data_IF_702679297341
#
_entry.id   IF_702679297341
#
_cell.length_a   1.000
_cell.length_b   1.000
_cell.length_c   1.000
_cell.angle_alpha   90.00
_cell.angle_beta   90.00
_cell.angle_gamma   90.00
#
_symmetry.space_group_name_H-M   'P 1'
#
loop_
_entity.id
_entity.type
_entity.pdbx_description
1 polymer ?
#
# COMPACT_ATOMS: atom_id res chain seq x y z
N UNK A 1 32.40 8.39 -16.60
CA UNK A 1 31.63 8.49 -17.92
C UNK A 1 32.79 7.43 -18.51
N UNK A 2 32.91 6.59 -19.60
CA UNK A 2 33.96 6.45 -20.62
C UNK A 2 34.49 6.95 -21.47
N UNK A 3 35.77 6.69 -22.04
CA UNK A 3 36.62 7.54 -22.81
C UNK A 3 35.87 8.43 -24.19
N UNK A 4 35.09 7.61 -25.04
CA UNK A 4 34.23 8.25 -26.01
C UNK A 4 32.76 7.88 -25.90
N UNK A 5 31.83 8.78 -24.95
CA UNK A 5 30.52 9.20 -24.79
C UNK A 5 29.64 9.85 -26.08
N UNK A 6 28.12 9.38 -25.67
CA UNK A 6 27.23 10.74 -26.53
C UNK A 6 26.47 10.46 -25.67
N UNK A 7 25.47 11.32 -26.63
CA UNK A 7 24.08 11.59 -25.98
C UNK A 7 23.51 10.15 -25.03
N UNK A 8 23.30 9.05 -25.67
CA UNK A 8 22.68 7.70 -25.19
C UNK A 8 23.45 7.07 -24.56
N UNK A 9 24.57 6.89 -24.63
CA UNK A 9 25.54 6.75 -22.91
C UNK A 9 25.32 7.34 -22.01
N UNK A 10 25.50 8.75 -21.93
CA UNK A 10 25.30 9.35 -20.66
C UNK A 10 23.79 9.41 -20.51
N UNK A 11 22.48 9.35 -20.83
CA UNK A 11 21.40 8.79 -20.06
C UNK A 11 21.03 7.56 -19.83
N UNK A 12 21.78 6.61 -20.28
CA UNK A 12 21.85 5.09 -20.26
C UNK A 12 22.41 4.82 -18.72
N UNK A 13 23.58 5.42 -18.71
CA UNK A 13 23.92 5.98 -17.06
C UNK A 13 23.91 6.02 -16.17
N UNK A 14 23.06 8.03 -16.37
CA UNK A 14 22.08 8.30 -15.54
C UNK A 14 20.46 7.31 -15.13
N UNK A 15 19.75 6.75 -15.79
CA UNK A 15 19.21 5.21 -15.83
C UNK A 15 19.53 4.88 -14.71
N UNK A 16 20.66 4.18 -14.66
CA UNK A 16 21.22 3.05 -14.31
C UNK A 16 21.30 3.53 -12.73
N UNK A 17 22.09 4.55 -12.53
CA UNK A 17 22.52 4.91 -11.26
C UNK A 17 21.62 5.47 -11.10
N UNK A 18 20.62 6.25 -11.00
CA UNK A 18 19.70 7.18 -10.95
C UNK A 18 18.26 6.84 -10.83
N UNK A 19 17.95 5.34 -10.98
CA UNK A 19 16.56 4.84 -11.18
C UNK A 19 15.52 5.54 -10.86
N UNK A 20 15.55 5.58 -9.28
CA UNK A 20 14.51 6.31 -8.50
C UNK A 20 14.18 7.83 -8.99
N UNK A 21 15.61 8.54 -9.37
CA UNK A 21 15.17 10.14 -9.86
C UNK A 21 14.47 9.99 -10.79
N UNK A 22 14.95 9.36 -11.94
CA UNK A 22 13.98 8.60 -12.98
C UNK A 22 12.42 8.36 -13.18
N UNK A 23 12.41 7.74 -11.97
CA UNK A 23 11.08 7.01 -11.58
C UNK A 23 10.12 8.65 -11.02
N UNK A 24 10.87 9.30 -9.88
CA UNK A 24 10.29 10.41 -9.49
C UNK A 24 9.75 11.22 -10.82
N UNK A 25 10.79 11.51 -12.09
CA UNK A 25 10.54 12.17 -12.47
C UNK A 25 9.73 12.37 -14.10
N UNK A 26 9.22 11.05 -13.96
CA UNK A 26 8.38 9.78 -14.90
C UNK A 26 7.20 10.19 -14.26
N UNK A 27 7.06 10.08 -13.03
CA UNK A 27 5.51 10.37 -11.87
C UNK A 27 5.01 11.93 -12.00
N UNK A 28 6.38 12.85 -12.20
CA UNK A 28 6.01 14.12 -12.31
C UNK A 28 5.05 14.26 -13.36
N UNK A 29 6.19 14.24 -14.40
CA UNK A 29 5.91 13.99 -16.24
C UNK A 29 3.96 13.70 -15.98
N UNK A 30 3.59 12.33 -15.28
CA UNK A 30 2.58 11.88 -15.52
C UNK A 30 1.00 12.92 -14.76
N UNK A 31 1.55 13.21 -13.58
CA UNK A 31 1.05 13.92 -12.45
C UNK A 31 0.44 15.29 -13.36
N UNK A 32 1.46 16.23 -13.96
CA UNK A 32 1.09 17.22 -14.24
C UNK A 32 0.64 17.20 -16.33
N UNK A 33 1.08 16.32 -16.85
CA UNK A 33 0.52 16.07 -17.82
C UNK A 33 -1.48 15.31 -17.79
N UNK A 34 -2.01 14.80 -16.85
CA UNK A 34 -3.42 14.93 -16.78
C UNK A 34 -4.13 15.72 -16.22
N UNK A 35 -3.14 16.78 -15.33
CA UNK A 35 -4.08 17.75 -14.87
C UNK A 35 -4.23 19.01 -16.42
N UNK A 36 -2.77 18.84 -17.62
CA UNK A 36 -3.29 19.59 -18.41
C UNK A 36 -4.35 19.05 -19.93
N UNK A 37 -4.37 17.27 -19.49
CA UNK A 37 -5.12 16.81 -20.28
C UNK A 37 -6.71 17.29 -19.45
N UNK A 38 -6.81 17.14 -18.11
CA UNK A 38 -7.99 17.79 -17.34
C UNK A 38 -8.35 19.21 -17.44
N UNK A 39 -7.59 19.56 -18.20
CA UNK A 39 -7.94 21.36 -18.42
C UNK A 39 -8.50 21.53 -19.90
N UNK A 40 -7.88 20.88 -20.53
CA UNK A 40 -8.43 20.52 -22.06
C UNK A 40 -10.14 19.98 -22.05
N UNK A 41 -9.97 19.40 -21.35
CA UNK A 41 -11.54 18.79 -21.39
C UNK A 41 -12.53 19.49 -20.79
N UNK A 42 -12.23 20.31 -19.54
CA UNK A 42 -12.79 21.15 -19.41
C UNK A 42 -13.14 22.77 -19.87
N UNK A 43 -12.53 22.91 -21.20
CA UNK A 43 -12.15 23.42 -22.33
C UNK A 43 -11.12 24.89 -21.93
N UNK A 44 -10.43 24.72 -20.88
CA UNK A 44 -9.15 25.71 -20.45
C UNK A 44 -7.53 25.16 -21.23
N UNK A 45 -6.91 26.49 -21.28
CA UNK A 45 -5.89 26.03 -22.00
C UNK A 45 -5.17 25.45 -20.87
N UNK A 46 -4.13 24.92 -21.52
CA UNK A 46 -3.15 24.21 -20.71
C UNK A 46 -1.94 24.74 -20.01
N UNK A 47 -1.43 24.40 -19.09
CA UNK A 47 -0.51 25.02 -18.21
C UNK A 47 0.89 24.78 -17.78
N UNK A 48 0.89 23.65 -17.83
CA UNK A 48 2.03 22.90 -17.62
C UNK A 48 3.12 22.24 -18.50
N UNK A 49 2.62 21.73 -18.96
CA UNK A 49 3.64 21.59 -20.04
C UNK A 49 5.02 20.31 -19.84
N UNK A 50 4.43 19.29 -19.24
CA UNK A 50 5.84 19.10 -18.56
C UNK A 50 6.51 18.47 -19.66
N UNK A 51 8.39 18.31 -19.39
CA UNK A 51 9.28 17.33 -20.28
C UNK A 51 9.41 16.41 -19.51
N UNK A 52 8.98 15.00 -20.26
CA UNK A 52 9.29 13.60 -19.95
C UNK A 52 10.67 13.45 -19.45
N UNK A 53 11.03 12.52 -18.38
CA UNK A 53 12.08 12.49 -18.38
C UNK A 53 13.54 12.46 -18.94
N UNK A 54 13.65 12.17 -19.74
CA UNK A 54 14.46 12.18 -21.19
C UNK A 54 14.76 13.63 -21.48
N UNK A 55 13.49 14.19 -21.78
CA UNK A 55 13.87 15.98 -22.63
C UNK A 55 14.44 16.56 -21.10
N UNK A 56 14.07 16.53 -19.62
CA UNK A 56 14.19 17.02 -18.71
C UNK A 56 15.64 16.90 -18.44
N UNK A 57 16.11 15.69 -18.48
CA UNK A 57 17.67 15.18 -18.42
C UNK A 57 18.16 16.07 -19.13
N UNK A 58 18.21 15.91 -20.65
CA UNK A 58 19.23 17.01 -21.59
C UNK A 58 18.24 18.51 -21.44
N UNK A 59 17.82 19.04 -21.06
CA UNK A 59 17.22 20.54 -20.63
C UNK A 59 18.14 20.97 -20.18
N UNK A 60 18.96 20.25 -19.12
CA UNK A 60 19.81 20.66 -18.14
C UNK A 60 21.81 21.25 -18.52
N UNK A 61 21.42 22.64 -17.76
CA UNK A 61 23.07 23.12 -18.74
C UNK A 61 23.80 22.17 -18.41
N UNK A 62 24.27 21.90 -17.21
CA UNK A 62 25.34 20.77 -16.94
C UNK A 62 25.51 19.87 -18.09
N UNK A 63 24.12 18.66 -18.30
CA UNK A 63 23.90 17.96 -19.39
C UNK A 63 24.24 18.68 -20.36
N UNK A 64 23.75 19.77 -21.19
CA UNK A 64 24.32 20.21 -22.27
C UNK A 64 25.87 20.81 -22.52
N UNK A 65 26.46 20.99 -21.29
CA UNK A 65 27.84 21.17 -21.48
C UNK A 65 28.66 19.73 -21.29
N UNK A 66 28.05 18.92 -20.75
CA UNK A 66 28.93 17.52 -20.88
C UNK A 66 28.68 17.10 -22.26
N UNK A 67 27.77 17.81 -22.85
CA UNK A 67 27.33 17.05 -24.60
C UNK A 67 28.73 18.01 -25.25
N UNK A 68 29.03 18.93 -24.81
CA UNK A 68 29.36 19.89 -25.95
C UNK A 68 31.12 19.25 -26.79
N UNK A 69 31.01 19.62 -27.88
CA UNK A 69 32.19 19.03 -28.51
C UNK A 69 33.39 19.13 -27.58
N UNK A 70 33.77 21.12 -27.18
CA UNK A 70 35.03 20.91 -26.04
C UNK A 70 34.95 20.13 -25.53
N UNK A 71 34.30 20.04 -24.10
CA UNK A 71 33.85 19.03 -23.08
C UNK A 71 34.38 17.71 -23.44
N UNK A 72 33.93 16.89 -24.84
CA UNK A 72 33.78 15.54 -24.78
C UNK A 72 35.34 14.95 -25.39
N UNK A 73 35.87 16.59 -26.23
CA UNK A 73 37.48 16.54 -26.62
C UNK A 73 38.22 16.36 -25.60
N UNK A 74 38.37 17.18 -24.33
CA UNK A 74 38.80 17.54 -23.10
C UNK A 74 38.91 15.97 -22.47
N UNK A 75 37.88 15.55 -22.50
CA UNK A 75 37.40 14.29 -21.52
C UNK A 75 38.15 13.01 -21.90
N UNK A 76 38.41 13.30 -23.60
CA UNK A 76 39.07 11.71 -24.25
C UNK A 76 40.10 11.92 -24.14
N UNK A 77 40.52 13.34 -23.85
CA UNK A 77 41.95 13.60 -23.83
C UNK A 77 42.82 13.45 -22.03
N UNK A 78 42.05 13.96 -21.28
CA UNK A 78 42.66 13.92 -19.73
C UNK A 78 41.73 11.99 -19.36
N UNK A 79 41.19 11.37 -20.75
CA UNK A 79 40.67 9.91 -19.61
C UNK A 79 41.91 8.80 -19.23
N UNK A 80 41.23 8.88 -17.93
CA UNK A 80 42.10 7.46 -16.94
C UNK A 80 41.01 5.97 -16.98
N UNK A 81 41.24 5.24 -16.84
CA UNK A 81 40.83 3.76 -16.72
C UNK A 81 40.62 3.57 -15.10
N UNK A 82 41.79 3.68 -14.52
CA UNK A 82 41.55 3.37 -13.57
C UNK A 82 40.75 5.01 -12.91
N UNK A 83 40.91 5.68 -12.67
CA UNK A 83 40.57 6.84 -12.08
C UNK A 83 39.06 6.71 -12.36
N UNK A 84 38.50 6.41 -13.43
CA UNK A 84 37.15 6.15 -13.82
C UNK A 84 36.18 5.02 -13.16
N UNK A 85 37.22 3.77 -13.09
CA UNK A 85 36.86 2.67 -11.80
C UNK A 85 36.69 3.65 -10.39
N UNK A 86 37.97 3.87 -9.78
CA UNK A 86 38.18 4.73 -8.47
C UNK A 86 36.17 5.46 -8.25
N UNK A 87 36.17 6.17 -8.95
CA UNK A 87 35.20 7.35 -9.31
C UNK A 87 33.50 6.42 -9.24
N UNK A 88 33.67 5.56 -10.08
CA UNK A 88 32.50 4.28 -10.19
C UNK A 88 32.65 3.67 -8.61
N UNK A 89 33.27 3.20 -7.76
CA UNK A 89 33.21 2.36 -6.99
C UNK A 89 32.86 3.77 -5.79
N UNK A 90 33.46 4.74 -5.76
CA UNK A 90 32.68 5.94 -5.02
C UNK A 90 31.44 6.70 -5.20
N UNK A 91 30.86 6.34 -6.12
CA UNK A 91 29.77 6.52 -6.52
C UNK A 91 28.87 5.87 -6.32
N UNK A 92 29.07 4.35 -6.23
CA UNK A 92 28.24 3.41 -6.16
C UNK A 92 28.35 3.15 -4.02
N UNK A 93 29.19 3.25 -3.87
CA UNK A 93 29.27 3.88 -2.28
C UNK A 93 28.49 4.35 -1.61
N UNK A 94 28.44 5.72 -2.38
CA UNK A 94 27.35 6.89 -2.14
C UNK A 94 25.81 6.28 -2.38
N UNK A 95 25.62 5.66 -3.61
CA UNK A 95 23.95 5.23 -3.63
C UNK A 95 23.56 4.36 -3.17
N UNK A 96 24.64 3.24 -2.32
CA UNK A 96 24.09 2.30 -1.48
C UNK A 96 23.50 2.85 -0.23
N UNK A 97 23.94 3.95 -0.04
CA UNK A 97 23.58 4.95 1.24
C UNK A 97 22.06 5.25 1.22
N UNK A 98 21.50 5.59 -0.25
CA UNK A 98 20.63 5.69 -0.45
C UNK A 98 19.35 4.75 -0.94
N UNK A 99 19.83 3.78 -1.00
CA UNK A 99 18.53 2.72 -0.89
C UNK A 99 17.77 2.10 0.05
N UNK A 100 18.47 3.28 1.03
CA UNK A 100 17.44 3.62 2.37
C UNK A 100 16.21 3.84 2.45
N UNK A 101 15.93 4.55 1.27
CA UNK A 101 14.52 5.22 0.74
C UNK A 101 13.35 4.12 -0.31
N UNK A 102 14.15 2.93 -0.77
CA UNK A 102 13.30 1.62 -1.35
C UNK A 102 12.68 1.13 0.12
N UNK A 103 13.81 0.93 0.82
CA UNK A 103 13.22 0.13 1.99
C UNK A 103 12.44 0.71 3.00
N UNK A 104 12.62 2.07 3.22
CA UNK A 104 11.45 2.94 3.98
C UNK A 104 10.28 2.83 3.17
N UNK A 105 10.23 2.81 1.95
CA UNK A 105 8.59 2.64 1.07
C UNK A 105 8.41 1.36 1.16
N UNK A 106 9.35 0.48 1.30
CA UNK A 106 8.97 -1.01 1.26
C UNK A 106 8.33 -1.17 2.94
N UNK A 107 9.26 -0.75 3.90
CA UNK A 107 8.35 -1.28 5.03
C UNK A 107 7.14 -0.53 5.42
N UNK A 108 6.75 1.00 4.98
CA UNK A 108 5.45 1.60 5.15
C UNK A 108 4.59 1.20 4.58
N UNK A 109 4.88 0.39 3.63
CA UNK A 109 4.06 -0.34 2.43
C UNK A 109 3.68 -1.73 2.82
N UNK A 110 4.34 -2.28 3.82
CA UNK A 110 4.30 -3.74 4.01
C UNK A 110 2.54 -4.56 4.40
N UNK A 111 1.96 -3.52 5.20
CA UNK A 111 0.49 -4.30 5.21
C UNK A 111 -0.34 -3.93 4.25
N UNK A 112 -0.18 -2.63 3.66
CA UNK A 112 -0.80 -2.68 2.58
C UNK A 112 -1.01 -3.62 1.51
N UNK A 113 -2.90 -3.44 1.06
CA UNK A 113 -3.59 -4.75 0.27
C UNK A 113 -3.65 -4.17 -1.28
N UNK A 114 -3.14 -5.13 -2.02
CA UNK A 114 -2.71 -4.47 -3.49
C UNK A 114 -4.06 -5.23 -4.20
N UNK A 115 -5.06 -4.78 -3.84
CA UNK A 115 -6.60 -5.44 -4.36
C UNK A 115 -7.48 -3.96 -3.95
N UNK A 116 -9.13 -4.22 -4.98
CA UNK A 116 -10.08 -3.28 -4.97
C UNK A 116 -11.50 -4.25 -4.46
N UNK A 117 -11.35 -3.64 -2.74
CA UNK A 117 -12.52 -4.56 -2.47
C UNK A 117 -13.61 -3.66 -2.71
N UNK A 118 -14.90 -4.31 -2.44
CA UNK A 118 -16.00 -4.10 -3.30
C UNK A 118 -16.80 -2.86 -2.78
N UNK A 119 -16.07 -2.64 -1.13
CA UNK A 119 -16.81 -1.39 -0.51
C UNK A 119 -16.45 0.13 -0.87
N UNK A 120 -14.84 -0.08 -1.47
CA UNK A 120 -14.22 1.58 -1.64
C UNK A 120 -15.02 2.28 -2.56
N UNK A 121 -15.96 1.59 -3.74
CA UNK A 121 -16.80 3.16 -3.82
C UNK A 121 -17.50 3.35 -3.25
N UNK A 122 -18.13 2.62 -2.43
CA UNK A 122 -18.98 3.22 -1.25
C UNK A 122 -18.42 3.97 -0.70
N UNK A 123 -17.84 3.80 -0.29
CA UNK A 123 -17.09 4.86 1.17
C UNK A 123 -16.44 5.89 0.07
N UNK A 124 -15.52 5.95 -0.66
CA UNK A 124 -15.75 7.40 -1.38
C UNK A 124 -16.61 8.20 -2.30
N UNK A 125 -17.69 7.73 -2.51
CA UNK A 125 -19.06 8.54 -2.15
C UNK A 125 -19.58 9.17 -1.14
N UNK A 126 -19.55 7.96 -0.27
CA UNK A 126 -20.09 8.19 1.11
C UNK A 126 -19.22 9.90 2.21
N UNK A 127 -17.67 9.23 1.59
CA UNK A 127 -17.33 10.84 2.28
C UNK A 127 -17.31 12.08 1.90
N UNK A 128 -17.94 12.29 0.90
CA UNK A 128 -18.60 14.00 0.21
C UNK A 128 -19.24 14.45 1.51
N UNK A 129 -20.45 13.34 1.97
CA UNK A 129 -21.28 13.80 3.13
C UNK A 129 -21.27 13.63 4.60
N UNK A 130 -20.18 13.05 4.52
CA UNK A 130 -19.75 12.60 5.97
C UNK A 130 -19.12 13.86 6.71
N UNK A 131 -19.51 13.56 7.90
CA UNK A 131 -18.78 14.46 9.08
C UNK A 131 -17.44 14.22 9.31
N UNK A 132 -16.47 15.23 9.72
CA UNK A 132 -15.18 15.09 10.15
C UNK A 132 -14.40 13.88 10.89
N UNK A 133 -15.63 13.31 11.73
CA UNK A 133 -14.59 12.29 12.18
C UNK A 133 -15.08 10.74 11.36
N UNK A 134 -15.98 10.73 10.60
CA UNK A 134 -16.76 9.91 9.80
C UNK A 134 -15.79 9.79 8.39
N UNK A 135 -15.09 11.14 8.09
CA UNK A 135 -14.06 11.36 7.03
C UNK A 135 -12.97 10.64 7.56
N UNK A 136 -12.28 10.65 8.48
CA UNK A 136 -11.04 10.80 9.56
C UNK A 136 -11.31 9.05 9.18
N UNK A 137 -12.25 8.29 9.61
CA UNK A 137 -12.55 6.49 9.56
C UNK A 137 -12.39 6.28 8.33
N UNK A 138 -13.11 6.83 7.36
CA UNK A 138 -12.62 6.21 6.19
C UNK A 138 -11.52 6.67 5.21
N UNK A 139 -11.08 7.55 5.94
CA UNK A 139 -9.82 8.01 5.15
C UNK A 139 -8.53 6.98 5.50
N UNK A 140 -9.09 6.28 7.18
CA UNK A 140 -8.17 5.67 7.50
C UNK A 140 -8.33 4.10 6.96
N UNK A 141 -9.69 3.81 6.89
CA UNK A 141 -9.93 2.27 6.10
C UNK A 141 -9.46 2.36 4.78
N UNK A 142 -9.34 3.56 3.64
CA UNK A 142 -9.06 3.52 2.64
C UNK A 142 -7.43 3.52 2.17
N UNK A 143 -6.46 4.00 3.01
CA UNK A 143 -5.05 4.10 3.41
C UNK A 143 -4.62 2.10 3.36
N UNK A 144 -5.25 1.99 3.57
CA UNK A 144 -4.75 0.26 3.71
C UNK A 144 -4.78 -0.43 2.24
N UNK A 145 -5.75 -0.25 1.26
CA UNK A 145 -5.42 -0.35 -0.19
C UNK A 145 -4.75 0.50 -1.12
N UNK A 146 -3.75 -0.02 -1.94
CA UNK A 146 -3.14 0.48 -2.68
C UNK A 146 -3.26 0.43 -4.25
N UNK A 147 -5.12 0.22 -4.60
CA UNK A 147 -5.12 0.20 -5.62
C UNK A 147 -5.45 1.74 -6.45
N UNK A 148 -5.32 1.61 -7.87
CA UNK A 148 -5.80 3.04 -9.20
C UNK A 148 -6.88 3.95 -8.38
N UNK A 149 -8.08 3.28 -7.82
CA UNK A 149 -9.39 3.99 -7.05
C UNK A 149 -8.79 5.09 -6.05
N UNK A 150 -8.10 4.22 -5.22
CA UNK A 150 -7.62 5.12 -3.68
C UNK A 150 -6.92 5.96 -3.64
N UNK A 151 -5.69 5.42 -4.89
CA UNK A 151 -4.58 6.69 -4.75
C UNK A 151 -5.05 7.95 -6.06
N UNK A 152 -6.14 7.97 -6.66
CA UNK A 152 -6.78 8.94 -7.73
C UNK A 152 -8.05 9.67 -6.18
N UNK A 153 -8.01 9.09 -5.50
CA UNK A 153 -8.68 9.46 -4.29
C UNK A 153 -8.44 10.56 -3.49
N UNK A 154 -6.64 9.40 -2.72
CA UNK A 154 -6.04 10.38 -2.03
C UNK A 154 -5.17 11.80 -2.74
N UNK A 155 -5.13 11.52 -4.33
CA UNK A 155 -4.90 12.73 -5.04
C UNK A 155 -5.33 14.08 -5.01
N UNK A 156 -6.88 13.54 -4.86
CA UNK A 156 -8.11 14.55 -5.02
C UNK A 156 -8.38 15.23 -3.92
N UNK A 157 -7.99 14.36 -2.67
CA UNK A 157 -8.03 15.26 -1.66
C UNK A 157 -6.99 16.29 -1.37
N UNK A 158 -5.53 15.53 -1.71
CA UNK A 158 -4.53 16.51 -1.50
C UNK A 158 -4.77 17.84 -2.18
N UNK A 159 -5.43 17.63 -3.48
CA UNK A 159 -5.39 18.94 -4.58
C UNK A 159 -6.32 19.92 -4.20
N UNK A 160 -7.80 19.06 -3.08
CA UNK A 160 -9.16 19.76 -3.26
C UNK A 160 -9.75 20.32 -1.71
N UNK A 161 -8.99 19.00 -0.78
CA UNK A 161 -9.71 18.80 0.18
C UNK A 161 -9.85 20.00 0.92
N UNK A 162 -11.20 20.34 1.86
CA UNK A 162 -10.68 22.01 2.42
C UNK A 162 -10.00 22.02 3.99
N UNK A 163 -10.57 20.87 4.73
CA UNK A 163 -9.71 20.28 5.71
C UNK A 163 -8.32 20.32 5.55
N UNK A 164 -7.19 21.20 6.19
CA UNK A 164 -5.80 21.06 6.20
C UNK A 164 -6.03 20.06 6.94
N UNK A 165 -6.07 19.25 7.74
CA UNK A 165 -5.29 18.13 8.51
C UNK A 165 -5.69 16.94 7.53
N UNK A 166 -6.93 16.77 6.86
CA UNK A 166 -7.49 16.05 5.65
C UNK A 166 -6.42 15.46 5.02
N UNK A 167 -6.02 16.89 4.27
CA UNK A 167 -5.29 17.32 3.41
C UNK A 167 -3.26 16.90 3.20
N UNK A 168 -2.57 17.02 4.54
CA UNK A 168 -2.07 17.28 4.85
C UNK A 168 -1.83 14.91 5.24
N UNK A 169 -3.08 14.70 6.00
CA UNK A 169 -2.85 13.52 6.07
C UNK A 169 -3.16 12.62 4.32
N UNK A 170 -3.68 13.14 3.55
CA UNK A 170 -3.77 12.54 2.24
C UNK A 170 -1.91 12.74 1.31
N UNK A 171 -1.16 13.99 1.59
CA UNK A 171 0.16 14.22 1.13
C UNK A 171 0.89 13.17 2.16
N UNK A 172 1.17 13.03 3.00
CA UNK A 172 2.44 12.27 3.97
C UNK A 172 1.89 10.97 3.37
N UNK A 173 0.28 10.47 2.99
CA UNK A 173 -0.01 8.49 2.86
C UNK A 173 0.36 9.01 1.46
N UNK A 174 0.40 9.74 0.37
CA UNK A 174 1.39 9.91 -1.13
C UNK A 174 2.54 9.34 -0.88
N UNK A 175 3.34 10.29 -0.12
CA UNK A 175 4.62 10.33 -0.32
C UNK A 175 5.41 9.10 0.88
N UNK A 176 4.59 8.52 1.39
CA UNK A 176 4.53 7.12 2.39
C UNK A 176 4.55 5.97 1.33
N UNK A 177 3.52 6.09 0.30
CA UNK A 177 4.13 5.29 -0.43
C UNK A 177 4.50 5.40 -2.31
N UNK A 178 5.90 6.31 -2.22
CA UNK A 178 6.51 6.28 -2.58
C UNK A 178 6.17 7.26 -3.73
N UNK A 179 4.54 8.11 -3.85
CA UNK A 179 4.62 8.51 -4.74
C UNK A 179 4.77 9.83 -4.98
N UNK A 180 5.16 10.40 -6.56
CA UNK A 180 5.53 12.44 -6.62
C UNK A 180 4.15 12.81 -6.04
N UNK A 181 4.44 14.04 -4.86
CA UNK A 181 3.60 14.64 -4.65
C UNK A 181 3.68 16.30 -4.16
N UNK A 182 2.59 17.20 -4.11
CA UNK A 182 2.83 18.21 -3.61
C UNK A 182 2.02 18.54 -3.07
N UNK A 183 2.24 19.23 -1.88
CA UNK A 183 1.40 19.73 -0.59
C UNK A 183 0.79 20.97 -1.70
N UNK A 184 -0.25 21.22 -1.37
CA UNK A 184 -1.12 22.40 -2.29
C UNK A 184 -1.14 23.83 -0.83
N UNK A 185 -0.99 24.76 -1.24
CA UNK A 185 -0.83 26.38 -0.37
C UNK A 185 -2.62 26.32 0.62
N UNK A 186 -2.40 26.51 1.49
CA UNK A 186 -3.84 26.73 2.10
C UNK A 186 -4.77 27.51 1.24
N UNK A 187 -6.21 27.07 1.25
CA UNK A 187 -7.32 28.22 0.58
C UNK A 187 -7.25 29.35 1.43
N UNK A 188 -7.33 30.11 0.61
CA UNK A 188 -7.65 31.67 0.84
C UNK A 188 -9.39 31.67 1.37
N UNK A 189 -9.37 33.20 2.08
CA UNK A 189 -10.99 33.04 1.73
C UNK A 189 -11.55 32.93 3.41
N UNK A 190 -13.04 32.90 3.39
CA UNK A 190 -13.55 32.83 4.82
C UNK A 190 -13.65 31.22 5.20
N UNK A 191 -13.16 31.00 6.41
CA UNK A 191 -13.25 29.70 6.97
C UNK A 191 -14.45 29.24 7.34
N UNK A 192 -14.98 28.29 7.31
CA UNK A 192 -16.06 27.02 7.60
C UNK A 192 -15.72 26.58 8.98
N UNK A 193 -16.29 26.26 9.90
CA UNK A 193 -15.96 25.23 10.82
C UNK A 193 -15.10 23.74 10.68
N UNK A 194 -15.77 23.21 9.79
CA UNK A 194 -15.19 21.77 9.24
C UNK A 194 -13.94 22.18 8.48
N UNK A 195 -13.64 23.15 7.93
CA UNK A 195 -12.42 23.65 7.65
C UNK A 195 -10.66 23.59 8.76
N UNK A 196 -11.21 23.69 9.86
CA UNK A 196 -10.39 24.25 11.24
C UNK A 196 -10.65 22.89 12.20
N UNK A 197 -11.69 21.93 11.79
CA UNK A 197 -12.12 20.91 12.60
C UNK A 197 -10.74 19.54 12.86
N UNK A 198 -10.37 19.57 13.93
CA UNK A 198 -9.22 18.68 13.99
C UNK A 198 -9.90 17.70 15.09
N UNK A 199 -10.70 17.16 15.40
CA UNK A 199 -11.30 16.28 16.09
C UNK A 199 -10.92 14.61 15.38
N UNK A 200 -10.16 13.63 16.35
CA UNK A 200 -9.91 12.67 16.01
C UNK A 200 -11.12 11.88 16.67
N UNK A 201 -11.39 10.83 15.57
CA UNK A 201 -12.28 9.45 16.44
C UNK A 201 -11.41 9.12 17.68
N UNK A 202 -12.91 8.80 18.89
CA UNK A 202 -11.90 7.84 19.70
C UNK A 202 -11.77 6.72 18.94
N UNK A 203 -10.85 5.67 20.02
CA UNK A 203 -10.27 4.24 19.66
C UNK A 203 -10.12 3.65 20.36
N UNK A 204 -11.82 3.07 20.50
CA UNK A 204 -12.04 1.69 21.74
C UNK A 204 -12.39 0.58 20.69
N UNK A 205 -12.19 -0.27 21.64
CA UNK A 205 -13.15 -1.76 20.86
C UNK A 205 -14.35 -1.62 21.31
N UNK A 206 -15.04 -1.38 22.32
CA UNK A 206 -16.21 -0.51 22.62
C UNK A 206 -17.39 0.28 21.59
N UNK A 207 -16.48 1.05 21.40
CA UNK A 207 -16.93 2.11 20.00
C UNK A 207 -16.94 1.36 18.56
N UNK A 208 -15.94 0.46 18.17
CA UNK A 208 -15.96 -0.34 17.28
C UNK A 208 -16.90 -1.41 16.73
N UNK A 209 -17.74 -2.02 18.29
CA UNK A 209 -18.81 -2.49 18.44
C UNK A 209 -20.00 -1.69 18.32
N UNK A 210 -19.86 -0.87 18.56
CA UNK A 210 -21.02 0.49 18.29
C UNK A 210 -21.54 0.78 17.05
N UNK A 211 -20.33 1.08 16.24
CA UNK A 211 -19.97 0.94 14.92
C UNK A 211 -20.59 0.12 13.91
N UNK A 212 -20.18 -1.08 14.44
CA UNK A 212 -20.47 -2.44 13.84
C UNK A 212 -21.56 -2.95 14.25
N UNK A 213 -22.29 -2.46 15.04
CA UNK A 213 -23.84 -2.84 15.34
C UNK A 213 -24.94 -1.68 14.80
N UNK A 214 -24.15 -0.93 14.24
CA UNK A 214 -25.24 -0.01 13.72
C UNK A 214 -24.89 0.47 12.61
N UNK A 215 -25.80 1.32 11.37
CA UNK A 215 -25.49 1.35 9.96
C UNK A 215 -24.42 2.26 9.43
N UNK A 216 -23.37 2.17 10.11
CA UNK A 216 -22.08 3.38 10.01
C UNK A 216 -21.48 2.51 9.18
N UNK A 217 -19.76 3.49 8.58
CA UNK A 217 -18.86 3.04 8.03
C UNK A 217 -18.38 1.49 8.24
N UNK A 218 -18.32 1.35 9.52
CA UNK A 218 -17.49 0.03 10.19
C UNK A 218 -18.45 -1.24 9.67
N UNK A 219 -19.47 -0.90 9.33
CA UNK A 219 -20.55 -2.18 9.83
C UNK A 219 -20.85 -2.54 7.82
N UNK A 220 -20.15 -1.96 6.67
CA UNK A 220 -20.12 -2.09 5.67
C UNK A 220 -19.14 -2.29 5.06
N UNK A 221 -18.10 -2.88 5.73
CA UNK A 221 -16.98 -3.24 5.73
C UNK A 221 -17.07 -4.37 5.00
N UNK A 222 -16.47 -5.33 4.14
CA UNK A 222 -16.47 -6.81 3.62
C UNK A 222 -15.46 -7.24 3.08
N UNK A 223 -15.07 -8.65 3.66
CA UNK A 223 -13.35 -9.12 2.79
C UNK A 223 -13.93 -10.28 2.55
N UNK A 224 -12.98 -10.73 1.33
CA UNK A 224 -12.97 -11.99 1.20
C UNK A 224 -12.73 -13.36 1.76
N UNK A 225 -11.62 -12.88 2.75
CA UNK A 225 -11.00 -14.25 3.24
C UNK A 225 -10.63 -12.78 4.97
N UNK A 226 -11.21 -14.13 6.19
CA UNK A 226 -10.62 -13.65 6.95
C UNK A 226 -9.47 -14.37 7.34
N UNK A 227 -7.81 -14.04 8.07
CA UNK A 227 -6.88 -15.16 7.99
C UNK A 227 -6.57 -15.36 10.00
N UNK A 228 -7.32 -16.52 9.89
CA UNK A 228 -6.90 -17.34 11.37
C UNK A 228 -5.37 -17.91 11.32
N UNK A 229 -4.81 -17.06 12.69
CA UNK A 229 -3.52 -17.59 12.84
C UNK A 229 -2.89 -17.38 13.68
N UNK A 230 -1.44 -18.18 14.17
CA UNK A 230 -1.04 -17.47 15.50
C UNK A 230 -0.31 -16.27 14.98
N UNK A 231 0.04 -15.62 16.26
CA UNK A 231 0.79 -13.84 16.24
C UNK A 231 2.09 -14.09 15.95
N UNK A 232 2.63 -16.02 16.37
CA UNK A 232 3.72 -15.70 16.12
C UNK A 232 4.35 -16.11 14.67
N UNK A 233 3.67 -16.26 13.93
CA UNK A 233 3.33 -16.26 12.41
C UNK A 233 3.43 -14.78 11.43
N UNK A 234 3.93 -14.16 11.95
CA UNK A 234 3.53 -12.85 11.46
C UNK A 234 4.41 -12.78 9.82
N UNK A 235 5.51 -13.16 9.73
CA UNK A 235 6.14 -13.39 7.99
C UNK A 235 5.28 -13.97 7.30
N UNK A 236 4.90 -15.41 7.96
CA UNK A 236 4.02 -16.02 6.60
C UNK A 236 2.35 -15.70 6.89
N UNK A 237 2.13 -14.76 7.50
CA UNK A 237 0.89 -14.30 6.99
C UNK A 237 1.12 -13.31 6.27
N UNK A 238 2.22 -11.81 6.27
CA UNK A 238 1.69 -11.26 5.11
C UNK A 238 2.61 -11.99 4.04
N UNK A 239 3.23 -12.75 3.60
CA UNK A 239 3.16 -13.79 2.17
C UNK A 239 2.17 -14.41 2.41
N UNK A 240 1.31 -14.80 2.73
CA UNK A 240 -0.13 -15.31 2.37
C UNK A 240 -0.86 -14.47 1.77
N UNK A 241 -0.74 -12.83 2.47
CA UNK A 241 -1.58 -11.75 2.21
C UNK A 241 -1.44 -11.03 0.76
N UNK A 242 0.60 -11.19 0.26
CA UNK A 242 0.52 -10.84 -0.82
C UNK A 242 0.13 -11.77 -1.87
N UNK A 243 0.06 -13.74 -1.44
CA UNK A 243 -0.08 -14.56 -2.58
C UNK A 243 -1.78 -14.12 -2.75
N UNK A 244 -2.98 -14.10 -1.80
CA UNK A 244 -3.95 -13.90 -2.00
C UNK A 244 -4.47 -12.62 -2.43
N UNK A 245 -4.01 -11.44 -2.12
CA UNK A 245 -4.17 -10.08 -2.71
C UNK A 245 -3.56 -10.27 -4.27
N UNK A 246 -2.39 -11.22 -5.24
CA UNK A 246 -2.63 -11.58 -6.05
C UNK A 246 -3.67 -12.27 -6.96
N UNK A 247 -4.83 -12.57 -6.43
CA UNK A 247 -5.66 -13.22 -7.11
C UNK A 247 -7.05 -12.32 -6.63
N UNK A 248 -6.81 -11.20 -6.77
CA UNK A 248 -7.38 -10.17 -6.44
C UNK A 248 -8.55 -10.24 -4.81
N UNK A 249 -8.04 -10.68 -4.16
CA UNK A 249 -8.95 -10.90 -2.85
C UNK A 249 -8.30 -10.20 -1.85
N UNK A 250 -9.65 -9.48 -1.10
CA UNK A 250 -9.15 -8.63 0.51
C UNK A 250 -9.18 -9.53 1.26
N UNK A 251 -7.91 -9.25 2.56
CA UNK A 251 -8.20 -9.69 3.58
C UNK A 251 -8.29 -9.45 4.48
N UNK A 252 -9.30 -9.85 5.68
CA UNK A 252 -9.14 -9.16 7.38
C UNK A 252 -8.09 -10.32 7.76
N UNK A 253 -7.23 -9.40 8.73
CA UNK A 253 -6.28 -9.99 9.77
C UNK A 253 -6.02 -8.89 10.81
N UNK A 254 -6.42 -9.55 12.50
CA UNK A 254 -6.52 -8.48 13.29
C UNK A 254 -5.61 -7.49 14.16
N UNK A 255 -4.24 -7.90 13.72
CA UNK A 255 -3.13 -7.26 14.03
C UNK A 255 -2.84 -6.10 12.90
N UNK A 256 -3.68 -5.90 12.14
CA UNK A 256 -3.45 -4.62 10.66
C UNK A 256 -4.86 -4.17 10.34
N UNK A 257 -6.16 -4.54 10.20
CA UNK A 257 -7.28 -4.51 9.50
C UNK A 257 -8.09 -3.79 10.91
N UNK A 258 -7.66 -3.65 12.07
CA UNK A 258 -8.56 -2.93 13.35
C UNK A 258 -7.31 -2.89 14.35
N UNK A 259 -5.76 -2.23 13.74
CA UNK A 259 -5.13 -1.82 14.99
C UNK A 259 -5.42 -0.67 15.46
N UNK A 260 -6.17 0.31 14.88
CA UNK A 260 -6.28 1.84 15.73
C UNK A 260 -7.15 1.54 16.72
N UNK A 261 -8.50 0.91 16.51
CA UNK A 261 -9.35 0.44 17.61
C UNK A 261 -8.72 -1.17 18.78
N UNK A 262 -8.24 -2.02 18.21
CA UNK A 262 -8.22 -3.53 18.79
C UNK A 262 -6.75 -3.35 19.60
N UNK A 263 -6.26 -2.08 20.07
CA UNK A 263 -4.54 -2.68 21.05
C UNK A 263 -4.52 -3.81 21.92
N UNK A 264 -3.38 -3.95 21.94
CA UNK A 264 -2.48 -5.06 22.46
C UNK A 264 -3.55 -5.42 23.89
N UNK A 265 -3.19 -3.29 24.76
CA UNK A 265 -3.77 -3.52 25.98
C UNK A 265 -4.76 -3.25 26.82
N UNK A 266 -5.64 -3.47 25.39
CA UNK A 266 -7.40 -3.06 25.19
C UNK A 266 -8.31 -4.44 25.09
N UNK A 267 -7.14 -5.49 25.15
CA UNK A 267 -8.13 -7.35 25.10
C UNK A 267 -9.52 -7.24 25.86
N UNK A 268 -10.47 -7.25 25.36
CA UNK A 268 -12.05 -7.28 26.18
C UNK A 268 -12.70 -8.42 25.37
N UNK A 269 -13.72 -8.56 26.20
CA UNK A 269 -14.80 -9.52 25.68
C UNK A 269 -15.32 -8.77 23.67
N UNK A 270 -15.26 -7.48 24.21
CA UNK A 270 -15.55 -6.55 23.16
C UNK A 270 -14.94 -6.98 21.59
N UNK A 271 -13.17 -7.11 22.20
CA UNK A 271 -12.48 -7.69 20.81
C UNK A 271 -12.97 -9.14 20.49
N UNK A 272 -13.45 -10.18 20.67
CA UNK A 272 -14.15 -11.37 20.66
C UNK A 272 -15.50 -10.91 20.45
N UNK A 273 -16.21 -9.80 20.35
CA UNK A 273 -17.33 -9.59 19.52
C UNK A 273 -16.71 -9.06 18.22
N UNK A 274 -15.68 -8.22 18.43
CA UNK A 274 -15.15 -7.64 16.58
C UNK A 274 -15.12 -8.75 15.85
N UNK A 275 -13.76 -9.57 16.62
CA UNK A 275 -13.85 -10.93 15.64
C UNK A 275 -15.19 -11.17 15.28
N UNK A 276 -15.74 -12.13 16.07
CA UNK A 276 -16.77 -12.90 15.47
C UNK A 276 -17.74 -11.69 14.07
N UNK A 277 -17.69 -10.78 14.30
CA UNK A 277 -18.63 -9.46 13.60
C UNK A 277 -18.00 -9.80 12.14
N UNK A 278 -16.23 -9.61 12.31
CA UNK A 278 -15.41 -9.64 10.81
C UNK A 278 -15.54 -10.83 10.50
N UNK A 279 -15.32 -12.23 11.18
CA UNK A 279 -15.93 -13.23 10.32
C UNK A 279 -17.27 -13.16 9.32
N UNK A 280 -18.16 -12.77 10.33
CA UNK A 280 -19.37 -12.81 9.26
C UNK A 280 -18.97 -11.79 8.17
N UNK A 281 -18.46 -10.32 8.04
CA UNK A 281 -18.43 -9.90 7.40
C UNK A 281 -17.72 -10.31 5.88
N UNK A 282 -16.92 -11.61 6.60
CA UNK A 282 -15.70 -11.74 5.58
C UNK A 282 -16.30 -13.24 4.39
N UNK A 283 -16.06 -13.53 3.74
CA UNK A 283 -16.90 -14.71 2.53
C UNK A 283 -16.22 -16.09 3.17
N UNK A 284 -15.06 -16.18 3.53
CA UNK A 284 -14.63 -18.03 4.16
C UNK A 284 -13.72 -17.26 4.94
N UNK A 285 -13.19 -18.34 5.87
CA UNK A 285 -12.13 -18.57 6.87
C UNK A 285 -11.27 -19.15 6.28
N UNK A 286 -9.62 -18.80 6.04
CA UNK A 286 -8.52 -19.57 6.02
C UNK A 286 -7.93 -19.60 7.34
N UNK A 287 -7.15 -20.86 8.03
CA UNK A 287 -6.82 -21.41 9.00
C UNK A 287 -5.23 -21.77 8.26
N UNK A 288 -4.68 -20.94 9.12
CA UNK A 288 -2.96 -20.99 8.64
C UNK A 288 -2.33 -21.88 9.89
N UNK A 289 -2.13 -23.21 9.26
CA UNK A 289 -2.40 -24.22 10.32
C UNK A 289 -0.31 -24.19 10.93
N UNK A 290 0.19 -23.80 11.70
CA UNK A 290 1.52 -24.25 11.93
C UNK A 290 1.59 -24.93 13.15
N UNK A 291 2.72 -25.23 13.47
CA UNK A 291 3.25 -25.82 15.10
C UNK A 291 2.94 -24.60 16.15
N UNK A 292 2.90 -23.44 15.63
CA UNK A 292 2.01 -22.61 16.93
C UNK A 292 0.90 -22.13 16.81
N UNK A 293 0.35 -23.11 16.54
CA UNK A 293 -1.41 -23.09 15.86
C UNK A 293 -2.16 -24.68 16.57
N UNK A 294 -0.83 -25.52 16.47
CA UNK A 294 -1.49 -26.92 16.72
C UNK A 294 -0.76 -27.65 17.27
N UNK A 295 -1.11 -28.15 18.57
CA UNK A 295 -0.30 -29.18 19.31
C UNK A 295 -0.70 -30.66 19.11
N UNK A 296 -0.13 -31.93 19.12
CA UNK A 296 -1.05 -33.47 19.50
C UNK A 296 -1.90 -33.39 18.65
N UNK A 297 -2.65 -33.00 17.57
CA UNK A 297 -3.39 -32.58 17.08
C UNK A 297 -4.59 -31.55 17.72
N UNK A 298 -4.39 -31.17 18.68
CA UNK A 298 -5.65 -29.99 19.07
C UNK A 298 -4.95 -28.31 18.64
N UNK A 299 -6.02 -27.63 18.29
CA UNK A 299 -5.53 -26.53 18.44
C UNK A 299 -5.34 -25.65 19.86
N UNK A 300 -4.57 -25.00 20.57
CA UNK A 300 -3.89 -24.88 21.17
C UNK A 300 -4.53 -23.28 21.95
N UNK A 301 -5.10 -22.37 21.05
CA UNK A 301 -5.06 -21.14 20.94
C UNK A 301 -6.63 -20.47 21.00
N UNK A 302 -7.55 -20.49 22.26
CA UNK A 302 -8.76 -20.05 22.56
C UNK A 302 -9.05 -19.10 21.55
N UNK A 303 -8.67 -18.15 21.05
CA UNK A 303 -8.97 -17.16 20.04
C UNK A 303 -9.22 -18.09 18.63
N UNK A 304 -8.18 -19.23 18.34
CA UNK A 304 -8.16 -19.75 16.80
C UNK A 304 -9.41 -20.63 16.99
N UNK A 305 -10.01 -21.30 18.61
CA UNK A 305 -10.90 -22.09 18.77
C UNK A 305 -12.48 -21.25 18.37
N UNK A 306 -12.68 -20.10 19.31
CA UNK A 306 -13.45 -19.48 19.15
C UNK A 306 -13.69 -19.10 17.68
N UNK A 307 -12.35 -18.18 16.71
CA UNK A 307 -13.26 -18.01 15.24
C UNK A 307 -13.62 -19.13 14.57
N UNK A 308 -13.05 -19.87 14.63
CA UNK A 308 -13.23 -21.58 14.35
C UNK A 308 -14.78 -22.15 14.49
N UNK A 309 -15.42 -22.05 15.86
CA UNK A 309 -16.76 -22.49 16.40
C UNK A 309 -17.60 -21.33 15.76
N UNK A 310 -17.36 -20.07 15.53
CA UNK A 310 -18.16 -19.35 15.26
C UNK A 310 -18.14 -18.92 13.71
N UNK A 311 -16.93 -19.21 13.17
CA UNK A 311 -17.35 -19.65 11.83
C UNK A 311 -18.13 -20.75 10.79
N UNK A 312 -18.31 -21.56 11.61
CA UNK A 312 -18.97 -22.74 11.82
C UNK A 312 -20.13 -22.96 11.95
N UNK A 313 -20.59 -22.15 13.07
CA UNK A 313 -22.10 -21.36 13.85
C UNK A 313 -22.71 -20.57 12.76
N UNK A 314 -21.97 -19.32 11.88
CA UNK A 314 -22.50 -18.84 10.68
C UNK A 314 -22.43 -19.34 9.33
N UNK A 315 -21.89 -20.09 9.17
CA UNK A 315 -22.32 -21.48 7.93
C UNK A 315 -20.85 -21.23 6.85
N UNK A 316 -19.85 -20.21 7.56
CA UNK A 316 -19.08 -19.57 6.78
C UNK A 316 -17.80 -21.16 5.93
N UNK A 317 -17.41 -21.41 5.11
CA UNK A 317 -16.65 -22.18 4.46
C UNK A 317 -15.28 -22.00 5.55
N UNK A 318 -14.42 -22.71 5.52
CA UNK A 318 -13.18 -22.87 6.71
C UNK A 318 -12.11 -23.48 5.83
N UNK A 319 -11.22 -22.96 5.13
CA UNK A 319 -9.99 -23.39 4.61
C UNK A 319 -8.84 -23.77 5.37
N UNK A 320 -7.91 -24.57 5.27
CA UNK A 320 -6.73 -24.45 6.06
C UNK A 320 -5.77 -24.62 4.61
N UNK A 321 -4.18 -23.94 5.29
CA UNK A 321 -3.03 -24.24 4.47
C UNK A 321 -2.38 -24.41 5.51
N UNK A 322 -2.35 -25.27 5.34
CA UNK A 322 -1.21 -26.63 6.47
C UNK A 322 0.09 -26.82 5.89
N UNK A 323 0.43 -25.64 6.95
CA UNK A 323 1.90 -26.17 7.52
C UNK A 323 2.54 -27.28 7.97
N UNK A 324 1.91 -28.16 8.03
CA UNK A 324 2.58 -29.15 9.08
C UNK A 324 2.63 -30.36 8.55
N UNK A 325 2.82 -31.60 9.70
CA UNK A 325 2.12 -33.25 8.75
C UNK A 325 0.81 -33.69 9.37
N UNK A 326 0.41 -32.80 10.27
CA UNK A 326 -0.57 -33.19 10.84
C UNK A 326 -2.22 -32.93 9.96
N UNK A 327 -2.35 -33.89 10.28
CA UNK A 327 -4.20 -34.12 9.88
C UNK A 327 -5.13 -33.41 10.14
N UNK A 328 -6.39 -32.87 9.16
CA UNK A 328 -7.55 -32.01 9.53
C UNK A 328 -8.44 -32.08 9.15
N UNK A 329 -9.49 -31.77 9.82
CA UNK A 329 -11.11 -31.85 9.11
C UNK A 329 -11.15 -30.93 8.28
N UNK A 330 -10.59 -29.62 8.08
CA UNK A 330 -11.03 -28.31 7.55
C UNK A 330 -10.40 -28.53 5.45
N UNK A 331 -11.16 -28.05 4.63
CA UNK A 331 -10.93 -27.90 3.02
C UNK A 331 -9.83 -27.46 3.36
N UNK A 332 -8.77 -28.45 2.59
CA UNK A 332 -7.65 -28.35 2.39
C UNK A 332 -6.93 -27.49 1.49
N UNK A 333 -5.96 -26.36 1.37
CA UNK A 333 -5.86 -25.87 -0.08
C UNK A 333 -4.32 -26.30 -0.31
N UNK A 334 -4.48 -26.81 -1.26
CA UNK A 334 -2.93 -27.34 -1.91
C UNK A 334 -2.04 -26.32 -2.75
N UNK A 335 -0.60 -25.80 -2.03
CA UNK A 335 -0.02 -24.72 -2.25
C UNK A 335 1.75 -25.61 -2.08
N UNK A 336 2.52 -24.89 -2.54
CA UNK A 336 3.86 -25.09 -2.71
C UNK A 336 4.49 -23.92 -1.34
N UNK A 337 5.44 -24.17 -0.91
CA UNK A 337 6.24 -23.23 -0.13
C UNK A 337 7.88 -23.44 -0.39
N UNK A 338 8.63 -22.28 -1.06
CA UNK A 338 9.73 -22.35 -1.84
C UNK A 338 10.64 -21.19 -1.18
N UNK A 339 11.37 -20.68 -0.60
CA UNK A 339 12.28 -19.75 -0.29
C UNK A 339 11.35 -18.62 0.60
N UNK A 340 10.45 -19.06 1.69
CA UNK A 340 9.56 -17.73 2.06
C UNK A 340 8.59 -17.11 0.78
N UNK A 341 8.33 -18.26 -0.06
CA UNK A 341 7.43 -17.97 -1.12
C UNK A 341 5.92 -18.77 -1.33
N UNK A 342 4.66 -18.30 -0.90
CA UNK A 342 4.07 -19.21 -1.18
C UNK A 342 3.23 -19.27 -2.57
N UNK A 343 2.95 -20.45 -3.13
CA UNK A 343 2.59 -20.60 -5.14
C UNK A 343 1.10 -21.46 -4.21
N UNK A 344 0.12 -21.25 -4.72
CA UNK A 344 -1.49 -21.78 -4.50
C UNK A 344 -1.23 -22.57 -5.84
N UNK A 345 -1.50 -23.86 -5.52
CA UNK A 345 -2.22 -24.85 -7.02
C UNK A 345 -3.05 -24.12 -7.85
N UNK A 346 -3.60 -24.77 -8.73
CA UNK A 346 -4.76 -24.32 -9.55
C UNK A 346 -6.15 -24.78 -9.14
N UNK A 347 -5.82 -25.83 -8.37
CA UNK A 347 -6.92 -26.45 -7.85
C UNK A 347 -7.37 -25.21 -6.29
N UNK A 348 -6.51 -24.94 -6.02
CA UNK A 348 -6.15 -24.17 -4.85
C UNK A 348 -6.92 -22.47 -4.95
N UNK A 349 -6.66 -22.16 -6.28
CA UNK A 349 -7.27 -20.93 -6.86
C UNK A 349 -8.49 -21.22 -7.27
N UNK A 350 -8.65 -22.21 -7.89
CA UNK A 350 -10.27 -22.01 -8.12
C UNK A 350 -11.12 -22.44 -7.03
N UNK A 351 -10.69 -23.15 -5.84
CA UNK A 351 -11.61 -23.32 -4.53
C UNK A 351 -12.06 -21.84 -4.31
N UNK A 352 -10.85 -21.30 -4.06
CA UNK A 352 -10.61 -19.21 -3.49
C UNK A 352 -11.31 -18.41 -4.00
N UNK A 353 -11.32 -18.76 -5.40
CA UNK A 353 -12.08 -17.84 -6.42
C UNK A 353 -13.73 -18.24 -6.20
N UNK A 354 -13.89 -19.53 -5.92
CA UNK A 354 -15.02 -19.89 -5.71
C UNK A 354 -16.14 -19.44 -4.54
N UNK A 355 -15.28 -19.06 -3.30
CA UNK A 355 -15.31 -18.51 -2.10
C UNK A 355 -16.39 -17.71 -2.39
#
# INVERSE_FOLDING_TARGET
>A
MPEVYDRNILFSFYVKYFHNTIKELDQRYQYYKSKDIFLKSVGKKIRYDPLNSRDFFFSSQKVKHMLSNGYRSKHKLEYNEELKIKALTQLEKKLNKFLNKDLVTINNTEYIQDVEPIYIDIFIKIYNKSNHIEKILIFNELKKFSNSKTITFFYKLNDSERNNQIRNMAFQHLQSLGKYVKLRKNFKGKKKTYHIDSTLPNYSPEELVKFLNSNSIESKKKYDIFISHSYLDKDLVKNMKNTINFLNLSCYYDWTSDQDFLKRNLISDYTKEVLKKRIEQSKALILVLTHNVIADGEITSEWIKMEIEHAKSVGKKICCLNFTDLGHQFINIEFQYEGNSISISKNGVQLLTNL
#
